data_IF_003209697509
#
_entry.id   IF_003209697509
#
_cell.length_a   1.000
_cell.length_b   1.000
_cell.length_c   1.000
_cell.angle_alpha   90.00
_cell.angle_beta   90.00
_cell.angle_gamma   90.00
#
_symmetry.space_group_name_H-M   'P 1'
#
loop_
_entity.id
_entity.type
_entity.pdbx_description
1 polymer ?
#
# COMPACT_ATOMS: atom_id res chain seq x y z
N UNK A 1 8.36 -23.74 -16.83
CA UNK A 1 9.62 -22.38 -16.30
C UNK A 1 8.47 -21.08 -15.81
N UNK A 2 8.00 -20.80 -14.78
CA UNK A 2 6.87 -19.55 -14.72
C UNK A 2 7.95 -18.23 -14.51
N UNK A 3 8.50 -17.88 -15.94
CA UNK A 3 9.20 -16.74 -15.25
C UNK A 3 8.64 -15.52 -15.49
N UNK A 4 8.56 -14.44 -14.47
CA UNK A 4 7.89 -13.07 -14.76
C UNK A 4 8.63 -12.40 -15.84
N UNK A 5 8.25 -10.96 -16.30
CA UNK A 5 8.25 -10.32 -17.19
C UNK A 5 10.22 -10.43 -17.74
N UNK A 6 10.28 -9.41 -18.64
CA UNK A 6 11.85 -9.35 -19.28
C UNK A 6 12.76 -8.93 -18.09
N UNK A 7 14.14 -9.54 -18.63
CA UNK A 7 15.09 -9.51 -17.68
C UNK A 7 15.21 -8.05 -17.26
N UNK A 8 15.56 -6.74 -18.52
CA UNK A 8 15.17 -5.62 -19.08
C UNK A 8 14.01 -4.67 -17.99
N UNK A 9 12.68 -5.25 -18.39
CA UNK A 9 11.44 -4.88 -16.70
C UNK A 9 11.73 -5.15 -15.56
N UNK A 10 12.46 -6.45 -15.12
CA UNK A 10 12.85 -6.54 -13.98
C UNK A 10 13.89 -5.63 -13.47
N UNK A 11 15.01 -5.27 -13.83
CA UNK A 11 16.27 -4.52 -13.73
C UNK A 11 15.13 -3.22 -13.36
N UNK A 12 14.71 -3.03 -14.66
CA UNK A 12 14.35 -1.78 -14.35
C UNK A 12 12.97 -1.41 -13.28
N UNK A 13 12.67 -2.38 -12.74
CA UNK A 13 11.77 -2.08 -11.45
C UNK A 13 12.41 -2.36 -10.30
N UNK A 14 13.36 -3.19 -10.68
CA UNK A 14 14.16 -2.79 -9.01
C UNK A 14 15.04 -1.48 -8.80
N UNK A 15 15.21 -0.86 -9.39
CA UNK A 15 15.87 0.28 -9.22
C UNK A 15 14.72 1.45 -8.94
N UNK A 16 13.66 1.75 -10.00
CA UNK A 16 12.65 2.28 -9.52
C UNK A 16 11.84 2.16 -8.82
N UNK A 17 11.97 0.95 -8.05
CA UNK A 17 10.79 0.67 -6.57
C UNK A 17 11.51 1.14 -5.51
N UNK A 18 12.67 1.50 -5.25
CA UNK A 18 13.82 2.23 -4.44
C UNK A 18 13.02 3.26 -4.63
N UNK A 19 13.11 4.26 -5.44
CA UNK A 19 12.76 5.35 -6.19
C UNK A 19 11.41 5.72 -5.50
N UNK A 20 10.07 4.77 -5.89
CA UNK A 20 9.24 4.87 -5.17
C UNK A 20 8.90 4.73 -3.93
N UNK A 21 9.51 4.18 -3.25
CA UNK A 21 9.55 3.98 -1.45
C UNK A 21 9.68 5.22 -1.11
N UNK A 22 11.17 5.84 -1.55
CA UNK A 22 11.45 6.92 -0.86
C UNK A 22 10.54 8.38 -1.26
N UNK A 23 10.01 8.49 -2.46
CA UNK A 23 9.06 9.28 -2.58
C UNK A 23 7.62 9.24 -2.10
N UNK A 24 7.51 8.33 -1.83
CA UNK A 24 6.09 7.68 -1.27
C UNK A 24 6.39 8.16 0.37
N UNK A 25 7.66 7.58 0.81
CA UNK A 25 7.62 7.96 2.10
C UNK A 25 7.53 9.59 2.29
N UNK A 26 8.27 10.12 1.96
CA UNK A 26 8.60 11.57 1.88
C UNK A 26 7.09 12.62 1.44
N UNK A 27 6.27 12.16 0.80
CA UNK A 27 5.19 12.58 0.77
C UNK A 27 4.08 12.19 1.70
N UNK A 28 4.41 10.78 2.08
CA UNK A 28 3.74 10.84 3.69
C UNK A 28 4.11 11.63 5.14
N UNK A 29 5.25 11.69 5.09
CA UNK A 29 6.33 12.63 5.91
C UNK A 29 5.83 14.31 6.19
N UNK A 30 6.28 14.62 4.78
CA UNK A 30 5.63 16.27 4.26
C UNK A 30 4.64 16.49 4.66
N UNK A 31 3.19 15.70 4.60
CA UNK A 31 1.90 16.26 3.94
C UNK A 31 1.37 17.06 4.77
N UNK A 32 2.19 17.52 6.08
CA UNK A 32 1.44 18.74 6.61
C UNK A 32 2.03 20.36 6.07
N UNK A 33 3.05 20.24 5.12
CA UNK A 33 3.50 21.42 4.56
C UNK A 33 3.80 20.82 3.02
N UNK A 34 3.52 19.94 2.30
CA UNK A 34 3.46 19.98 1.20
C UNK A 34 1.99 19.86 0.45
N UNK A 35 1.73 19.85 -0.78
CA UNK A 35 0.79 18.93 -0.75
C UNK A 35 0.87 17.48 -1.02
N UNK A 36 -0.02 16.67 -0.12
CA UNK A 36 0.34 15.22 -0.23
C UNK A 36 -0.65 14.60 1.32
N UNK A 37 0.24 13.96 2.01
CA UNK A 37 -0.45 13.09 3.19
C UNK A 37 -0.33 11.80 3.17
N UNK A 38 -0.82 11.29 4.12
CA UNK A 38 -0.89 9.76 4.60
C UNK A 38 -1.27 8.88 3.18
N UNK A 39 -2.55 9.20 3.16
CA UNK A 39 -3.34 8.21 2.06
C UNK A 39 -2.49 8.82 0.44
N UNK A 40 -2.08 9.60 -0.07
CA UNK A 40 -1.38 9.74 -1.29
C UNK A 40 -0.36 9.07 -1.19
N UNK A 41 0.91 9.30 -0.13
CA UNK A 41 2.25 8.09 -0.33
C UNK A 41 1.76 7.24 0.21
N UNK A 42 0.88 6.53 0.64
CA UNK A 42 0.42 5.45 0.85
C UNK A 42 0.04 4.51 -0.44
N UNK A 43 -0.58 5.16 -1.28
CA UNK A 43 -1.20 4.66 -2.40
C UNK A 43 0.22 4.51 -3.53
N UNK A 44 1.47 5.66 -3.40
CA UNK A 44 2.40 5.47 -3.81
C UNK A 44 3.37 4.57 -4.28
N UNK A 45 2.99 4.37 -2.47
CA UNK A 45 3.99 3.06 -2.13
C UNK A 45 3.17 1.54 -2.55
N UNK A 46 2.40 1.62 -2.19
CA UNK A 46 1.29 0.11 -2.82
C UNK A 46 1.97 -0.08 -4.34
N UNK A 47 1.37 1.35 -5.36
CA UNK A 47 1.92 0.81 -6.54
C UNK A 47 3.19 0.77 -6.68
N UNK A 48 4.34 0.73 -5.92
CA UNK A 48 5.51 0.29 -5.78
C UNK A 48 5.47 -1.22 -6.15
N UNK A 49 4.84 -1.92 -5.07
CA UNK A 49 4.86 -3.10 -4.59
C UNK A 49 4.18 -3.81 -5.68
N UNK A 50 2.79 -3.06 -6.54
CA UNK A 50 2.09 -4.25 -7.29
C UNK A 50 3.07 -4.16 -8.26
N UNK A 51 4.01 -2.99 -9.01
CA UNK A 51 4.64 -2.96 -9.92
C UNK A 51 5.92 -4.14 -9.64
N UNK A 52 6.33 -4.38 -8.72
CA UNK A 52 7.27 -5.50 -8.05
C UNK A 52 6.98 -6.78 -8.48
N UNK A 53 5.44 -7.18 -7.95
CA UNK A 53 4.67 -7.96 -7.91
C UNK A 53 4.10 -8.54 -9.37
N UNK A 54 4.02 -7.29 -10.32
CA UNK A 54 3.97 -7.65 -11.47
C UNK A 54 5.12 -8.12 -12.69
N UNK A 55 6.61 -7.75 -12.02
CA UNK A 55 7.73 -8.11 -12.94
C UNK A 55 8.18 -8.74 -12.24
N UNK A 56 7.84 -9.44 -11.43
CA UNK A 56 8.51 -10.83 -10.96
C UNK A 56 7.08 -11.87 -10.63
N UNK A 57 5.84 -11.72 -11.25
CA UNK A 57 5.17 -12.58 -11.32
C UNK A 57 4.92 -13.33 -9.90
N UNK A 58 4.83 -14.61 -10.06
CA UNK A 58 4.46 -15.99 -8.88
C UNK A 58 5.68 -15.93 -7.97
N UNK A 59 7.00 -15.82 -8.87
CA UNK A 59 8.27 -15.40 -7.69
C UNK A 59 8.07 -14.40 -7.46
N UNK A 60 7.49 -13.35 -7.76
CA UNK A 60 7.48 -11.91 -6.76
C UNK A 60 6.50 -11.39 -5.53
N UNK A 61 5.74 -12.87 -5.77
CA UNK A 61 5.30 -12.58 -4.41
C UNK A 61 6.38 -13.03 -3.65
N UNK A 62 7.12 -11.88 -3.39
CA UNK A 62 7.81 -12.20 -2.34
C UNK A 62 7.09 -12.16 -0.64
N UNK A 63 7.72 -12.67 0.06
CA UNK A 63 7.64 -12.63 1.50
C UNK A 63 6.44 -11.46 2.44
N UNK A 64 5.95 -10.83 1.00
CA UNK A 64 4.68 -9.79 1.47
C UNK A 64 3.54 -10.99 1.41
N UNK A 65 3.25 -11.90 2.42
CA UNK A 65 2.49 -12.78 2.22
C UNK A 65 1.40 -11.82 3.07
N UNK A 66 -0.13 -12.18 2.29
CA UNK A 66 -1.30 -12.07 2.65
C UNK A 66 -1.50 -11.48 4.09
N UNK A 67 -1.16 -12.58 4.90
CA UNK A 67 -0.81 -12.46 6.83
C UNK A 67 -0.03 -11.12 7.17
N UNK A 68 1.31 -10.85 6.31
CA UNK A 68 1.86 -9.44 6.42
C UNK A 68 1.38 -8.26 6.10
N UNK A 69 0.49 -8.14 4.97
CA UNK A 69 -0.51 -6.78 4.46
C UNK A 69 -1.41 -6.95 5.44
N UNK A 70 -1.76 -8.16 5.90
CA UNK A 70 -3.27 -7.62 6.79
C UNK A 70 -2.39 -7.39 8.06
N UNK A 71 -1.68 -7.90 8.46
CA UNK A 71 -1.04 -7.40 10.10
C UNK A 71 -0.88 -5.86 9.94
N UNK A 72 0.20 -5.18 8.71
CA UNK A 72 0.27 -3.85 8.90
C UNK A 72 -1.38 -3.23 8.60
N UNK A 73 -1.88 -3.96 7.83
CA UNK A 73 -3.15 -2.82 7.50
C UNK A 73 -4.00 -2.71 9.15
N UNK A 74 -3.99 -3.79 10.15
CA UNK A 74 -4.55 -3.62 11.34
C UNK A 74 -3.76 -2.76 11.95
N UNK A 75 -2.45 -2.75 11.74
CA UNK A 75 -1.01 -2.16 13.01
C UNK A 75 -1.33 -0.36 12.84
N UNK A 76 -1.82 -0.23 10.98
CA UNK A 76 -1.84 1.25 10.97
C UNK A 76 -3.28 1.72 11.73
N UNK A 77 -4.01 1.32 11.59
CA UNK A 77 -5.36 1.59 11.74
C UNK A 77 -5.10 1.80 13.27
N UNK A 78 -4.69 0.88 14.20
CA UNK A 78 -4.62 0.63 15.58
C UNK A 78 -3.70 1.84 16.13
N UNK A 79 -2.72 1.97 15.55
CA UNK A 79 -1.47 3.21 15.44
C UNK A 79 -2.30 4.66 15.30
N UNK A 80 -3.11 5.18 14.33
CA UNK A 80 -3.68 6.00 14.41
C UNK A 80 -4.89 6.49 15.05
N UNK A 81 -5.67 5.37 15.78
CA UNK A 81 -6.69 5.30 16.41
C UNK A 81 -6.09 5.67 18.11
N UNK A 82 -5.13 4.80 18.75
CA UNK A 82 -4.35 5.14 19.64
C UNK A 82 -3.78 6.45 19.34
N UNK A 83 -3.08 6.76 18.46
CA UNK A 83 -2.60 8.84 18.27
C UNK A 83 -3.75 9.34 18.74
N UNK A 84 -5.11 8.82 18.19
CA UNK A 84 -6.50 9.60 18.45
C UNK A 84 -7.21 9.98 19.95
N UNK A 85 -7.03 8.84 20.22
CA UNK A 85 -7.44 8.38 21.83
C UNK A 85 -6.22 9.00 22.78
N UNK A 86 -4.83 8.73 22.44
CA UNK A 86 -4.33 9.54 23.35
C UNK A 86 -4.21 11.67 23.98
N UNK A 87 -5.19 11.63 22.89
CA UNK A 87 -5.72 13.28 22.81
C UNK A 87 -6.76 13.13 23.95
N UNK A 88 -7.33 12.66 24.20
CA UNK A 88 -8.58 12.76 25.49
C UNK A 88 -7.67 12.31 26.88
N UNK A 89 -5.77 12.42 27.25
CA UNK A 89 -5.02 12.88 28.06
C UNK A 89 -4.75 13.81 28.15
N UNK A 90 -5.25 14.95 27.34
CA UNK A 90 -5.76 16.48 27.47
C UNK A 90 -6.76 16.61 27.39
N UNK A 91 -7.61 16.05 27.51
CA UNK A 91 -9.07 16.95 27.21
C UNK A 91 -9.92 16.17 26.12
N UNK A 92 -9.34 16.33 25.31
CA UNK A 92 -10.19 16.49 24.06
C UNK A 92 -9.28 15.46 23.14
N UNK A 93 -10.16 14.63 22.14
CA UNK A 93 -10.02 14.08 20.87
C UNK A 93 -8.97 14.46 20.14
N UNK A 94 -8.20 13.87 19.40
CA UNK A 94 -7.36 14.41 18.50
C UNK A 94 -6.20 15.61 18.82
N UNK A 95 -6.29 15.82 20.59
CA UNK A 95 -5.18 16.99 20.44
C UNK A 95 -3.86 16.30 20.56
N UNK A 96 -3.84 17.86 19.46
CA UNK A 96 -1.93 18.12 19.03
C UNK A 96 -0.69 17.60 20.92
N UNK A 97 -1.31 17.01 21.14
CA UNK A 97 0.12 17.00 22.58
C UNK A 97 1.12 17.18 22.41
N UNK A 98 1.78 16.25 21.14
CA UNK A 98 2.96 16.63 20.27
C UNK A 98 3.37 18.11 20.58
N UNK A 99 2.55 18.88 19.83
CA UNK A 99 3.40 20.12 19.78
C UNK A 99 3.41 21.19 20.86
N UNK A 100 2.46 20.75 22.26
CA UNK A 100 2.44 21.13 23.36
C UNK A 100 3.75 20.75 24.49
N UNK A 101 4.18 19.78 24.25
CA UNK A 101 5.54 19.32 24.55
C UNK A 101 7.03 20.01 24.25
N UNK A 102 6.86 19.67 22.84
CA UNK A 102 8.17 19.58 21.74
C UNK A 102 7.79 20.51 20.41
N UNK A 103 7.21 21.83 20.39
CA UNK A 103 6.75 23.07 19.43
C UNK A 103 8.31 22.62 18.65
N UNK A 104 8.13 22.52 17.22
CA UNK A 104 8.56 22.50 16.14
C UNK A 104 8.32 23.94 15.52
N UNK A 105 9.66 24.30 15.03
CA UNK A 105 9.12 25.88 14.06
C UNK A 105 8.71 25.45 12.50
N UNK A 106 8.01 26.98 12.41
CA UNK A 106 7.44 26.77 11.26
C UNK A 106 8.21 26.13 10.23
N UNK A 107 7.37 25.75 9.07
CA UNK A 107 7.95 25.06 8.10
C UNK A 107 9.01 23.55 8.33
N UNK A 108 9.28 23.42 9.14
CA UNK A 108 9.76 21.98 9.78
C UNK A 108 9.27 21.21 10.18
N UNK A 109 9.53 19.68 10.07
CA UNK A 109 8.56 18.15 9.97
C UNK A 109 8.07 18.21 11.29
N UNK A 110 8.73 18.61 12.34
CA UNK A 110 7.85 18.97 13.98
C UNK A 110 7.00 19.96 14.23
N UNK A 111 6.08 20.87 13.09
CA UNK A 111 5.64 21.82 13.08
C UNK A 111 4.41 21.42 13.58
N UNK A 112 3.92 20.42 12.59
CA UNK A 112 2.71 19.66 12.78
C UNK A 112 2.80 18.59 14.19
N UNK A 113 3.35 18.68 14.89
CA UNK A 113 3.13 17.76 16.17
C UNK A 113 2.86 16.40 15.74
N UNK A 114 1.48 15.84 16.26
CA UNK A 114 1.39 14.39 16.11
C UNK A 114 1.03 14.07 14.49
N UNK A 115 0.66 15.49 13.57
CA UNK A 115 0.41 15.09 12.32
C UNK A 115 0.98 14.39 11.55
N UNK A 116 2.47 14.41 11.50
CA UNK A 116 3.21 13.65 10.71
C UNK A 116 3.20 12.00 11.17
N UNK A 117 3.16 11.89 12.60
CA UNK A 117 3.04 10.53 12.94
C UNK A 117 1.45 9.95 12.66
N UNK A 118 0.07 10.45 12.53
CA UNK A 118 -0.77 10.22 11.78
C UNK A 118 -0.59 9.75 10.46
N UNK A 119 -0.41 10.88 9.97
CA UNK A 119 0.06 10.03 8.27
C UNK A 119 1.16 9.19 8.18
N UNK A 120 1.88 8.85 9.25
CA UNK A 120 2.62 7.42 8.62
C UNK A 120 1.69 6.54 8.93
N UNK A 121 0.67 6.57 10.13
CA UNK A 121 0.02 5.78 10.22
C UNK A 121 -1.08 5.08 9.55
N UNK A 122 -1.31 6.40 8.77
CA UNK A 122 -2.51 6.15 7.74
C UNK A 122 -1.65 5.75 6.36
N UNK A 123 -0.41 5.91 5.88
CA UNK A 123 0.05 5.63 4.99
C UNK A 123 0.57 4.06 5.17
N UNK A 124 0.54 3.85 6.11
CA UNK A 124 1.04 2.41 6.28
C UNK A 124 0.06 1.72 6.21
N UNK A 125 -1.45 1.88 6.57
CA UNK A 125 -2.45 1.20 6.38
C UNK A 125 -2.93 1.22 5.10
N UNK A 126 -2.97 2.57 3.92
CA UNK A 126 -3.66 2.70 2.88
C UNK A 126 -2.28 1.26 2.09
N UNK A 127 -1.27 1.87 2.20
CA UNK A 127 0.08 0.87 1.05
C UNK A 127 -0.40 -0.83 1.67
N UNK A 128 -0.94 -1.26 2.79
CA UNK A 128 -0.89 -2.61 3.25
C UNK A 128 -2.22 -2.84 2.51
N UNK A 129 -3.52 -2.20 2.56
CA UNK A 129 -4.64 -2.22 2.21
C UNK A 129 -4.78 -2.75 0.59
N UNK A 130 -4.38 -1.22 0.27
CA UNK A 130 -4.21 -1.31 -1.43
C UNK A 130 -3.55 -2.40 -1.89
N UNK A 131 -2.27 -3.35 -1.53
CA UNK A 131 -1.11 -3.82 -1.69
C UNK A 131 -2.06 -5.03 -2.12
N UNK A 132 -2.50 -5.89 -0.58
CA UNK A 132 -3.19 -6.52 -0.41
C UNK A 132 -4.66 -7.01 -1.38
N UNK A 133 -5.16 -5.62 -1.32
CA UNK A 133 -6.78 -6.00 -2.40
C UNK A 133 -6.57 -6.35 -3.65
N UNK A 134 -4.99 -6.23 -4.00
CA UNK A 134 -4.61 -6.14 -5.78
C UNK A 134 -4.01 -7.57 -5.39
N UNK A 135 -3.40 -8.14 -4.03
CA UNK A 135 -2.87 -9.78 -4.37
C UNK A 135 -3.97 -10.72 -4.17
N UNK A 136 -5.52 -10.28 -3.74
CA UNK A 136 -6.55 -11.03 -3.28
C UNK A 136 -6.95 -10.85 -4.47
N UNK A 137 -7.29 -10.01 -5.84
CA UNK A 137 -8.14 -9.87 -7.28
C UNK A 137 -7.10 -10.49 -8.41
N UNK A 138 -5.73 -11.24 -7.68
CA UNK A 138 -5.16 -11.84 -8.85
C UNK A 138 -4.86 -13.00 -8.41
N UNK A 139 -5.32 -13.43 -7.12
CA UNK A 139 -5.13 -14.80 -6.57
C UNK A 139 -6.81 -15.00 -7.27
N UNK A 140 -7.88 -14.43 -7.68
CA UNK A 140 -9.27 -14.95 -7.92
C UNK A 140 -9.14 -15.06 -9.27
N UNK A 141 -8.79 -16.60 -9.66
CA UNK A 141 -9.27 -17.01 -11.14
C UNK A 141 -10.65 -16.90 -11.26
N UNK A 142 -11.06 -16.51 -12.19
CA UNK A 142 -12.29 -15.91 -13.28
C UNK A 142 -12.43 -17.82 -13.63
N UNK A 143 -13.41 -18.68 -13.69
CA UNK A 143 -13.29 -19.36 -14.74
C UNK A 143 -13.70 -18.57 -16.22
N UNK A 144 -12.45 -19.20 -16.85
CA UNK A 144 -12.68 -19.15 -18.17
C UNK A 144 -13.76 -19.98 -18.91
N UNK A 145 -14.94 -18.97 -19.23
CA UNK A 145 -16.32 -19.40 -19.50
C UNK A 145 -15.79 -19.45 -21.11
N UNK A 146 -15.61 -20.32 -21.57
CA UNK A 146 -14.62 -20.73 -23.49
C UNK A 146 -14.65 -22.17 -23.48
N UNK A 147 -14.79 -22.71 -22.55
CA UNK A 147 -14.87 -24.67 -23.10
C UNK A 147 -16.10 -25.36 -23.41
N UNK A 148 -16.91 -24.82 -23.30
CA UNK A 148 -18.40 -25.16 -23.43
C UNK A 148 -18.76 -24.91 -24.79
N UNK A 149 -17.92 -24.01 -26.02
CA UNK A 149 -18.26 -23.69 -27.57
C UNK A 149 -17.85 -25.08 -28.13
N UNK A 150 -16.90 -26.07 -27.66
CA UNK A 150 -16.27 -27.14 -29.27
C UNK A 150 -16.91 -28.23 -28.95
N UNK A 151 -17.74 -28.66 -27.75
CA UNK A 151 -18.35 -29.55 -27.44
C UNK A 151 -19.51 -29.63 -28.07
N UNK A 152 -20.13 -28.56 -28.41
CA UNK A 152 -21.32 -28.60 -29.39
C UNK A 152 -21.06 -28.49 -31.02
N UNK A 153 -20.21 -28.55 -31.75
CA UNK A 153 -19.52 -28.80 -33.17
C UNK A 153 -19.39 -30.39 -33.07
N UNK A 154 -18.90 -31.04 -32.06
CA UNK A 154 -18.77 -32.41 -32.09
C UNK A 154 -20.43 -33.09 -32.13
N UNK A 155 -21.39 -32.40 -31.88
CA UNK A 155 -22.68 -32.61 -31.75
C UNK A 155 -23.62 -32.65 -33.23
N UNK A 156 -23.11 -31.25 -33.98
CA UNK A 156 -23.67 -31.41 -35.22
C UNK A 156 -22.94 -32.36 -36.51
N UNK A 157 -21.56 -33.01 -35.71
CA UNK A 157 -20.90 -33.79 -37.29
C UNK A 157 -21.23 -35.20 -36.74
N UNK A 158 -22.49 -35.26 -35.44
CA UNK A 158 -22.83 -36.39 -35.32
C UNK A 158 -24.14 -36.72 -36.14
N UNK A 159 -24.78 -35.86 -36.95
CA UNK A 159 -26.06 -36.42 -37.54
C UNK A 159 -26.23 -36.79 -38.84
#
# INVERSE_FOLDING_TARGET
MNGGMSLIVKSTVRWIFGFVLVFGASTVLYGHLTPGGGFAGGVIIACGFILWVLSYGGRGRLSFSHAVASKLDVVGLAAFEVLALAGFLGGVFFLNFVQRFWPGENFELYSGGVIPAMNLAVGLKVAAAITLVFLVLTAVRLPEDGSDADDLSTLEDAQ
#
